data_IF_787739496115
#
_entry.id   IF_787739496115
#
_cell.length_a   1.000
_cell.length_b   1.000
_cell.length_c   1.000
_cell.angle_alpha   90.00
_cell.angle_beta   90.00
_cell.angle_gamma   90.00
#
_symmetry.space_group_name_H-M   'P 1'
#
loop_
_entity.id
_entity.type
_entity.pdbx_description
1 polymer ?
#
# COMPACT_ATOMS: atom_id res chain seq x y z
N UNK A 1 -19.15 -14.47 -34.49
CA UNK A 1 -19.67 -14.48 -32.75
C UNK A 1 -19.19 -13.23 -31.88
N UNK A 2 -19.93 -12.29 -31.55
CA UNK A 2 -19.64 -11.33 -30.77
C UNK A 2 -19.18 -11.70 -29.28
N UNK A 3 -18.05 -11.86 -28.64
CA UNK A 3 -18.01 -11.77 -27.23
C UNK A 3 -18.91 -10.75 -26.69
N UNK A 4 -19.78 -11.21 -26.22
CA UNK A 4 -20.54 -10.19 -25.26
C UNK A 4 -19.82 -10.33 -24.27
N UNK A 5 -19.07 -9.07 -23.51
CA UNK A 5 -18.41 -8.68 -22.49
C UNK A 5 -19.17 -9.25 -21.17
N UNK A 6 -18.52 -9.92 -20.36
CA UNK A 6 -18.95 -10.55 -19.13
C UNK A 6 -18.93 -9.44 -17.78
N UNK A 7 -20.18 -9.07 -18.05
CA UNK A 7 -20.50 -7.64 -17.75
C UNK A 7 -21.06 -8.34 -16.31
N UNK A 8 -20.38 -8.65 -15.13
CA UNK A 8 -20.56 -9.04 -13.93
C UNK A 8 -20.77 -8.21 -12.64
N UNK A 9 -20.04 -7.00 -12.66
CA UNK A 9 -19.94 -5.96 -11.71
C UNK A 9 -20.30 -4.52 -12.34
N UNK A 10 -21.52 -4.22 -12.18
CA UNK A 10 -21.75 -2.85 -12.09
C UNK A 10 -21.44 -2.12 -13.66
N UNK A 11 -21.66 -3.31 -14.88
CA UNK A 11 -21.53 -3.10 -15.98
C UNK A 11 -20.04 -3.45 -16.50
N UNK A 12 -19.27 -3.40 -15.83
CA UNK A 12 -17.72 -4.19 -16.09
C UNK A 12 -17.36 -5.36 -15.76
N UNK A 13 -15.88 -5.82 -16.51
CA UNK A 13 -15.72 -7.06 -16.27
C UNK A 13 -15.19 -7.75 -14.72
N UNK A 14 -16.15 -8.76 -14.68
CA UNK A 14 -16.01 -9.56 -13.68
C UNK A 14 -15.05 -9.49 -12.91
N UNK A 15 -12.89 -9.62 -13.51
CA UNK A 15 -11.61 -9.41 -12.59
C UNK A 15 -11.78 -7.85 -11.98
N UNK A 16 -12.09 -6.76 -12.63
CA UNK A 16 -12.53 -5.86 -12.10
C UNK A 16 -12.79 -5.97 -10.47
N UNK A 17 -14.14 -6.36 -9.99
CA UNK A 17 -14.30 -6.75 -8.71
C UNK A 17 -13.51 -7.00 -7.89
N UNK A 18 -12.50 -8.02 -8.38
CA UNK A 18 -11.32 -8.72 -7.71
C UNK A 18 -9.97 -7.59 -7.46
N UNK A 19 -10.07 -7.04 -8.19
CA UNK A 19 -8.81 -6.48 -8.12
C UNK A 19 -9.59 -4.83 -7.21
N UNK A 20 -10.54 -4.48 -7.26
CA UNK A 20 -11.20 -3.34 -6.95
C UNK A 20 -11.24 -3.87 -4.89
N UNK A 21 -11.27 -5.15 -4.87
CA UNK A 21 -11.60 -5.15 -3.27
C UNK A 21 -10.12 -5.58 -2.92
N UNK A 22 -9.14 -6.27 -3.68
CA UNK A 22 -7.72 -6.43 -3.59
C UNK A 22 -7.05 -4.92 -3.22
N UNK A 23 -7.01 -3.84 -4.09
CA UNK A 23 -6.92 -2.70 -3.83
C UNK A 23 -7.31 -2.04 -2.53
N UNK A 24 -8.37 -1.81 -2.46
CA UNK A 24 -9.41 -1.35 -1.32
C UNK A 24 -8.80 -1.90 -0.32
N UNK A 25 -8.69 -2.98 0.04
CA UNK A 25 -7.96 -3.69 1.30
C UNK A 25 -6.63 -3.11 1.64
N UNK A 26 -5.43 -3.50 0.37
CA UNK A 26 -4.41 -2.97 0.29
C UNK A 26 -4.18 -1.57 1.19
N UNK A 27 -4.74 -0.46 0.25
CA UNK A 27 -4.59 1.09 0.47
C UNK A 27 -5.48 1.15 1.83
N UNK A 28 -6.56 0.13 2.27
CA UNK A 28 -6.43 0.96 3.54
C UNK A 28 -6.05 0.25 4.51
N UNK A 29 -4.65 -0.91 4.66
CA UNK A 29 -3.69 -1.26 5.48
C UNK A 29 -2.76 -0.45 5.47
N UNK A 30 -2.60 0.46 3.82
CA UNK A 30 -1.33 1.22 4.14
C UNK A 30 -1.55 2.47 4.79
N UNK A 31 -2.70 3.10 4.16
CA UNK A 31 -2.69 4.74 4.78
C UNK A 31 -3.17 4.19 6.44
N UNK A 32 -3.76 2.96 7.01
CA UNK A 32 -4.23 3.09 8.54
C UNK A 32 -2.80 2.34 9.39
N UNK A 33 -1.84 1.92 8.46
CA UNK A 33 -0.48 1.78 9.41
C UNK A 33 0.46 3.68 8.92
N UNK A 34 0.42 3.83 7.90
CA UNK A 34 0.42 5.50 7.85
C UNK A 34 0.30 6.47 9.00
N UNK A 35 -1.04 6.16 9.08
CA UNK A 35 -1.70 7.32 10.18
C UNK A 35 -1.19 7.05 11.67
N UNK A 36 -0.99 5.66 12.14
CA UNK A 36 -0.46 5.68 13.58
C UNK A 36 1.05 5.28 13.34
N UNK A 37 1.78 4.89 12.57
CA UNK A 37 2.97 4.76 12.74
C UNK A 37 4.21 6.07 13.37
N UNK A 38 4.25 7.04 12.94
CA UNK A 38 4.50 8.35 13.82
C UNK A 38 4.09 9.03 15.38
N UNK A 39 2.87 8.25 15.11
CA UNK A 39 2.20 8.21 16.69
C UNK A 39 3.11 7.44 17.52
N UNK A 40 3.03 6.49 16.92
CA UNK A 40 3.68 5.02 17.41
C UNK A 40 4.80 5.33 17.80
N UNK A 41 5.74 5.93 16.56
CA UNK A 41 6.89 5.83 16.81
C UNK A 41 7.63 7.49 18.21
N UNK A 42 6.76 7.96 18.53
CA UNK A 42 7.29 8.77 19.35
C UNK A 42 6.28 8.53 20.42
N UNK A 43 5.22 8.02 20.78
CA UNK A 43 5.17 7.63 21.74
C UNK A 43 5.68 7.18 22.63
N UNK A 44 5.30 7.43 24.23
CA UNK A 44 6.24 7.15 25.14
C UNK A 44 6.87 5.13 25.21
N UNK A 45 7.80 4.92 26.35
CA UNK A 45 8.07 3.71 26.15
C UNK A 45 6.73 2.83 27.50
N UNK A 46 6.10 4.06 28.45
CA UNK A 46 5.57 3.65 29.10
C UNK A 46 3.61 3.22 28.32
N UNK A 47 3.93 3.91 27.58
CA UNK A 47 2.35 3.56 26.22
C UNK A 47 2.85 2.44 25.32
N UNK A 48 3.80 1.89 25.49
CA UNK A 48 4.62 0.53 24.42
C UNK A 48 4.67 1.57 23.51
N UNK A 49 5.70 2.44 23.09
CA UNK A 49 5.89 3.15 21.91
C UNK A 49 7.33 2.94 21.96
N UNK A 50 8.05 3.72 20.87
CA UNK A 50 9.18 3.43 20.63
C UNK A 50 10.48 4.49 21.53
N UNK A 51 9.72 6.16 21.60
CA UNK A 51 10.33 7.19 22.25
C UNK A 51 11.59 7.62 21.53
N UNK A 52 11.20 7.78 19.81
CA UNK A 52 11.79 8.45 19.15
C UNK A 52 11.57 9.83 19.18
N UNK A 53 12.70 10.89 18.72
CA UNK A 53 12.44 11.74 18.42
C UNK A 53 11.24 12.54 17.36
N UNK A 54 11.02 13.35 17.20
CA UNK A 54 9.96 13.56 16.34
C UNK A 54 11.16 13.85 14.83
N UNK A 55 12.09 14.46 14.81
CA UNK A 55 12.72 14.60 13.89
C UNK A 55 13.17 13.01 13.43
N UNK A 56 13.51 12.25 13.98
CA UNK A 56 13.89 11.23 13.28
C UNK A 56 12.72 9.89 13.03
N UNK A 57 11.34 10.45 13.77
CA UNK A 57 10.14 9.35 13.42
C UNK A 57 9.98 10.06 11.85
N UNK A 58 9.82 11.31 11.62
CA UNK A 58 9.74 12.32 10.24
C UNK A 58 10.57 11.66 8.81
N UNK A 59 12.20 11.38 9.82
CA UNK A 59 12.94 11.09 8.33
C UNK A 59 12.18 9.79 8.10
N UNK A 60 12.53 8.55 8.77
CA UNK A 60 11.78 7.18 8.75
C UNK A 60 11.07 6.78 8.28
N UNK A 61 9.19 8.35 8.34
CA UNK A 61 8.60 8.48 7.81
C UNK A 61 8.63 8.83 5.98
N UNK A 62 9.81 9.56 5.86
CA UNK A 62 9.55 9.84 4.58
C UNK A 62 10.82 8.80 3.86
N UNK A 63 11.49 8.52 4.58
CA UNK A 63 12.50 7.17 3.80
C UNK A 63 11.38 6.21 3.50
N UNK A 64 10.81 5.43 4.09
CA UNK A 64 9.87 4.34 4.08
C UNK A 64 9.23 4.44 2.80
N UNK A 65 8.18 5.81 2.73
CA UNK A 65 7.29 6.57 1.79
C UNK A 65 8.19 6.46 0.34
N UNK A 66 9.46 7.61 0.44
CA UNK A 66 10.46 7.56 -0.75
C UNK A 66 10.59 5.95 -1.40
N UNK A 67 10.94 5.04 -0.49
CA UNK A 67 11.25 3.68 -0.56
C UNK A 67 10.15 3.12 -1.31
N UNK A 68 9.14 2.82 -0.56
CA UNK A 68 7.50 2.79 -1.27
C UNK A 68 7.25 2.91 -2.63
N UNK A 69 7.71 4.21 -2.84
CA UNK A 69 7.38 4.57 -4.35
C UNK A 69 8.61 4.21 -5.70
N UNK A 70 10.15 3.89 -5.20
CA UNK A 70 11.10 3.53 -5.57
C UNK A 70 11.03 2.40 -5.70
N UNK A 71 10.65 1.34 -4.91
CA UNK A 71 10.60 -0.01 -5.09
C UNK A 71 9.72 -0.45 -6.49
N UNK A 72 8.79 0.38 -6.83
CA UNK A 72 7.57 -0.40 -7.56
C UNK A 72 8.54 0.07 -8.75
N UNK A 73 9.36 0.41 -9.41
CA UNK A 73 10.30 0.37 -10.45
C UNK A 73 11.11 -0.59 -10.78
N UNK A 74 11.47 -1.08 -9.71
CA UNK A 74 12.34 -3.00 -9.91
C UNK A 74 10.96 -4.09 -9.83
N UNK A 75 10.31 -3.48 -8.91
CA UNK A 75 8.51 -4.56 -8.97
C UNK A 75 8.11 -4.74 -10.08
N UNK A 76 7.98 -3.66 -11.01
CA UNK A 76 7.40 -3.60 -12.45
C UNK A 76 8.40 -4.69 -13.51
N UNK A 77 9.33 -4.44 -13.52
CA UNK A 77 10.41 -4.95 -14.10
C UNK A 77 10.27 -6.02 -14.01
N UNK A 78 10.35 -6.91 -12.57
CA UNK A 78 10.26 -8.05 -12.42
C UNK A 78 9.02 -8.67 -12.38
N UNK A 79 7.74 -8.15 -12.63
CA UNK A 79 6.73 -8.30 -13.16
C UNK A 79 6.74 -8.95 -14.50
N UNK A 80 7.28 -7.82 -15.20
CA UNK A 80 7.49 -8.14 -16.54
C UNK A 80 8.75 -9.25 -17.45
N UNK A 81 9.30 -9.45 -16.64
CA UNK A 81 10.58 -9.75 -17.05
C UNK A 81 11.08 -11.39 -16.28
N UNK A 82 10.22 -11.61 -14.86
CA UNK A 82 10.30 -12.70 -14.60
C UNK A 82 9.49 -13.66 -14.24
N UNK A 83 8.06 -12.82 -14.20
CA UNK A 83 7.23 -13.63 -13.32
C UNK A 83 6.19 -13.62 -14.43
N UNK A 84 5.80 -12.40 -15.80
CA UNK A 84 5.26 -13.00 -17.14
C UNK A 84 3.28 -12.61 -16.69
#
# INVERSE_FOLDING_TARGET
MSSTPDSGWWGHPKGLSTLFFTEMWERMSYYGMRAMLVLFMTASLQEEGLAFTVASAAAIYGLYTGAVYFLGLPGGWLADRLFG
#
